data_IF_435778182647
#
_entry.id   IF_435778182647
#
_cell.length_a   1.000
_cell.length_b   1.000
_cell.length_c   1.000
_cell.angle_alpha   90.00
_cell.angle_beta   90.00
_cell.angle_gamma   90.00
#
_symmetry.space_group_name_H-M   'P 1'
#
loop_
_entity.id
_entity.type
_entity.pdbx_description
1 polymer ?
#
# COMPACT_ATOMS: atom_id res chain seq x y z
N UNK A 1 15.96 -19.92 -28.50
CA UNK A 1 14.54 -20.23 -28.27
C UNK A 1 14.35 -19.73 -27.08
N UNK A 2 14.07 -18.66 -26.23
CA UNK A 2 13.89 -18.15 -25.20
C UNK A 2 12.41 -18.04 -24.86
N UNK A 3 11.84 -18.94 -23.87
CA UNK A 3 10.60 -19.03 -23.54
C UNK A 3 10.40 -17.50 -22.46
N UNK A 4 9.91 -16.15 -22.84
CA UNK A 4 9.65 -15.34 -21.96
C UNK A 4 8.53 -15.82 -21.32
N UNK A 5 8.53 -16.45 -20.23
CA UNK A 5 7.64 -16.38 -18.91
C UNK A 5 7.40 -15.32 -18.73
N UNK A 6 5.76 -15.13 -18.97
CA UNK A 6 4.85 -14.40 -18.48
C UNK A 6 4.16 -14.95 -17.33
N UNK A 7 5.21 -14.10 -15.97
CA UNK A 7 5.49 -14.60 -15.12
C UNK A 7 3.97 -13.40 -15.02
N UNK A 8 3.34 -14.42 -13.68
CA UNK A 8 1.78 -14.16 -13.04
C UNK A 8 2.01 -12.46 -12.65
N UNK A 9 0.56 -11.98 -13.48
CA UNK A 9 -0.27 -10.85 -13.03
C UNK A 9 -0.86 -10.89 -11.76
N UNK A 10 0.22 -10.77 -10.98
CA UNK A 10 0.13 -11.10 -9.69
C UNK A 10 1.23 -10.44 -8.49
N UNK A 11 2.65 -10.23 -9.08
CA UNK A 11 3.32 -9.09 -8.52
C UNK A 11 3.12 -7.93 -7.98
N UNK A 12 3.16 -6.63 -7.25
CA UNK A 12 2.63 -5.79 -7.21
C UNK A 12 3.71 -4.76 -8.06
N UNK A 13 5.28 -5.86 -7.96
CA UNK A 13 6.52 -4.70 -8.55
C UNK A 13 6.76 -3.87 -7.97
N UNK A 14 6.81 -4.11 -6.04
CA UNK A 14 7.20 -3.49 -4.83
C UNK A 14 7.65 -4.44 -4.05
N UNK A 15 8.63 -4.68 -3.82
CA UNK A 15 9.57 -5.33 -2.70
C UNK A 15 8.74 -5.55 -1.90
N UNK A 16 8.51 -6.47 -0.79
CA UNK A 16 7.54 -5.64 0.48
C UNK A 16 6.56 -5.23 0.92
N UNK A 17 5.79 -5.73 -0.53
CA UNK A 17 4.17 -5.46 -0.86
C UNK A 17 3.51 -6.24 -1.39
N UNK A 18 2.32 -7.03 -1.35
CA UNK A 18 1.65 -8.31 -1.49
C UNK A 18 0.47 -8.17 -2.02
N UNK A 19 -0.29 -8.83 -2.28
CA UNK A 19 -1.65 -8.83 -2.80
C UNK A 19 -3.00 -9.06 -1.68
N UNK A 20 -3.09 -8.92 -0.92
CA UNK A 20 -4.27 -9.91 0.36
C UNK A 20 -4.98 -11.06 -0.55
N UNK A 21 -4.53 -12.15 -0.33
CA UNK A 21 -4.93 -13.42 -1.11
C UNK A 21 -6.56 -13.84 -0.23
N UNK A 22 -6.97 -12.92 0.63
CA UNK A 22 -8.46 -13.05 0.86
C UNK A 22 -9.40 -12.23 0.33
N UNK A 23 -8.86 -11.06 0.12
CA UNK A 23 -9.63 -9.35 -0.76
C UNK A 23 -8.84 -9.42 -2.17
N UNK A 24 -9.48 -9.59 -3.22
CA UNK A 24 -9.24 -8.87 -4.38
C UNK A 24 -9.29 -7.90 -4.28
N UNK A 25 -8.14 -7.35 -4.92
CA UNK A 25 -8.05 -5.54 -5.67
C UNK A 25 -7.09 -4.97 -5.16
N UNK A 26 -5.84 -4.30 -6.12
CA UNK A 26 -5.13 -3.69 -5.66
C UNK A 26 -5.01 -2.48 -4.48
N UNK A 27 -5.81 -2.10 -4.13
CA UNK A 27 -6.33 -1.30 -2.66
C UNK A 27 -6.66 -2.33 -1.66
N UNK A 28 -6.72 -3.28 -1.84
CA UNK A 28 -6.09 -4.35 -0.57
C UNK A 28 -4.90 -4.84 -0.90
N UNK A 29 -3.73 -4.34 -1.51
CA UNK A 29 -2.37 -4.30 -1.01
C UNK A 29 -1.93 -4.39 0.42
N UNK A 30 -0.62 -4.98 0.58
CA UNK A 30 -0.24 -5.00 2.37
C UNK A 30 1.11 -4.64 2.25
N UNK A 31 1.66 -4.34 3.27
CA UNK A 31 3.13 -4.39 3.33
C UNK A 31 3.38 -5.60 4.07
N UNK A 32 4.60 -6.11 3.79
CA UNK A 32 5.40 -6.97 4.15
C UNK A 32 6.54 -6.53 5.01
N UNK A 33 6.87 -7.65 5.96
CA UNK A 33 6.19 -8.60 6.91
C UNK A 33 5.21 -8.00 8.07
N UNK A 34 4.52 -7.00 7.98
CA UNK A 34 3.84 -6.26 8.77
C UNK A 34 2.20 -6.33 8.81
N UNK A 35 2.33 -6.76 7.56
CA UNK A 35 0.78 -7.16 7.04
C UNK A 35 -0.39 -5.71 7.10
N UNK A 36 0.17 -4.81 6.93
CA UNK A 36 -0.64 -3.43 6.80
C UNK A 36 -1.37 -3.24 5.47
N UNK A 37 -2.32 -2.94 5.60
CA UNK A 37 -2.82 -2.60 4.19
C UNK A 37 -2.32 -1.14 3.49
N UNK A 38 -1.55 -0.96 2.85
CA UNK A 38 -1.24 0.13 1.59
C UNK A 38 -2.06 1.40 2.42
N UNK A 39 -3.01 1.57 2.18
CA UNK A 39 -4.56 2.51 1.48
C UNK A 39 -4.64 2.74 3.37
N UNK A 40 -4.13 2.27 4.51
CA UNK A 40 -4.51 2.97 5.71
C UNK A 40 -3.22 3.63 6.13
N UNK A 41 -2.32 3.18 5.64
CA UNK A 41 -0.27 3.92 5.82
C UNK A 41 -0.94 5.33 4.54
N UNK A 42 -1.70 5.32 3.92
CA UNK A 42 -1.55 6.43 3.12
C UNK A 42 -2.46 7.48 3.47
N UNK A 43 -3.81 6.73 4.26
CA UNK A 43 -4.92 7.49 4.16
C UNK A 43 -4.03 8.62 5.94
N UNK A 44 -3.64 7.92 6.76
CA UNK A 44 -2.64 7.97 7.96
C UNK A 44 -1.87 9.37 7.46
N UNK A 45 -1.13 9.06 6.81
CA UNK A 45 0.29 9.93 5.98
C UNK A 45 -0.40 11.63 5.95
N UNK A 46 -1.95 11.35 4.78
CA UNK A 46 -2.30 12.19 4.33
C UNK A 46 -2.94 13.44 5.78
N UNK A 47 -3.37 12.50 6.54
CA UNK A 47 -3.58 13.10 8.24
C UNK A 47 -2.49 13.42 9.07
N UNK A 48 -1.10 13.34 8.93
CA UNK A 48 -0.31 13.79 9.49
C UNK A 48 0.84 15.24 8.51
N UNK A 49 0.19 15.54 7.37
CA UNK A 49 0.61 16.13 6.58
C UNK A 49 2.14 15.79 5.71
N UNK A 50 1.93 14.09 5.35
CA UNK A 50 3.01 13.31 5.01
C UNK A 50 4.57 13.19 5.80
N UNK A 51 4.03 13.48 6.83
CA UNK A 51 5.60 13.05 7.83
C UNK A 51 5.41 11.15 7.74
N UNK A 52 6.75 10.83 7.31
CA UNK A 52 7.33 9.58 7.20
C UNK A 52 7.42 8.90 8.78
N UNK A 53 8.16 9.60 9.63
CA UNK A 53 8.74 9.61 10.41
C UNK A 53 7.77 9.47 11.51
N UNK A 54 6.70 9.99 11.47
CA UNK A 54 5.46 10.15 12.49
C UNK A 54 4.71 9.20 12.02
N UNK A 55 4.54 9.14 10.96
CA UNK A 55 3.81 7.69 10.47
C UNK A 55 4.37 6.11 10.49
N UNK A 56 5.35 6.11 10.87
CA UNK A 56 6.45 5.25 10.98
C UNK A 56 6.14 4.44 12.56
N UNK A 57 6.28 5.53 13.01
CA UNK A 57 5.80 5.05 14.45
C UNK A 57 4.73 5.50 14.85
N UNK A 58 3.65 5.89 14.46
CA UNK A 58 1.86 5.43 14.91
C UNK A 58 1.90 3.72 14.24
N UNK A 59 2.13 3.41 13.20
CA UNK A 59 1.94 2.55 13.07
C UNK A 59 3.06 1.27 13.65
N UNK A 60 4.33 1.68 13.93
CA UNK A 60 5.02 0.46 14.54
C UNK A 60 5.89 -0.10 13.39
N UNK A 61 6.27 1.27 12.53
CA UNK A 61 7.12 -0.21 11.53
C UNK A 61 8.37 1.09 10.65
N UNK A 62 8.60 0.34 10.16
CA UNK A 62 10.29 1.19 9.94
C UNK A 62 9.68 2.10 8.78
N UNK A 63 10.28 3.38 8.67
CA UNK A 63 10.32 4.40 7.67
C UNK A 63 10.37 3.66 6.14
N UNK A 64 11.39 3.20 5.93
CA UNK A 64 11.74 1.91 4.55
C UNK A 64 10.16 1.37 4.65
N UNK A 65 9.36 1.23 5.25
CA UNK A 65 7.62 0.23 4.85
C UNK A 65 7.24 1.33 4.64
N UNK A 66 6.93 2.11 5.17
CA UNK A 66 6.27 3.78 5.02
C UNK A 66 6.26 4.34 3.63
N UNK A 67 7.70 4.32 2.78
CA UNK A 67 8.24 4.83 1.60
C UNK A 67 7.88 3.87 0.12
N UNK A 68 8.06 2.24 1.53
CA UNK A 68 7.07 1.40 0.13
C UNK A 68 5.70 1.28 -0.16
N UNK A 69 4.98 1.49 0.81
CA UNK A 69 3.91 2.00 0.70
C UNK A 69 3.37 3.14 -0.28
N UNK A 70 4.39 4.43 0.22
CA UNK A 70 3.97 5.32 -0.95
C UNK A 70 4.40 5.12 -2.55
N UNK A 71 5.35 4.58 -2.37
CA UNK A 71 6.05 3.83 -3.99
C UNK A 71 4.98 3.42 -4.71
N UNK A 72 3.96 1.97 -3.67
CA UNK A 72 3.14 1.52 -4.18
C UNK A 72 1.88 2.55 -4.59
N UNK A 73 1.58 3.20 -3.78
CA UNK A 73 0.34 4.80 -3.88
C UNK A 73 0.70 5.25 -5.53
N UNK A 74 1.83 5.45 -6.03
CA UNK A 74 2.04 6.66 -6.62
C UNK A 74 2.02 5.86 -8.10
N UNK A 75 2.01 4.08 -8.10
CA UNK A 75 1.68 3.83 -9.25
C UNK A 75 0.26 3.08 -9.38
N UNK A 76 -0.57 3.37 -8.60
CA UNK A 76 -1.89 2.86 -8.43
C UNK A 76 -2.72 3.97 -7.87
N UNK A 77 -2.26 4.80 -8.32
CA UNK A 77 -2.79 6.34 -7.18
C UNK A 77 -4.58 6.62 -7.43
N UNK A 78 -4.87 6.36 -8.65
CA UNK A 78 -6.20 6.25 -9.15
C UNK A 78 -7.16 5.39 -8.31
N UNK A 79 -6.71 4.18 -7.99
CA UNK A 79 -7.48 2.94 -7.39
C UNK A 79 -7.38 3.26 -6.10
N UNK A 80 -6.51 3.55 -5.22
CA UNK A 80 -6.37 4.00 -3.97
C UNK A 80 -7.12 5.14 -3.92
N UNK A 81 -7.27 6.07 -4.52
CA UNK A 81 -7.56 7.51 -4.03
C UNK A 81 -9.48 7.02 -4.03
N UNK A 82 -9.49 6.40 -5.23
CA UNK A 82 -10.92 6.28 -5.72
C UNK A 82 -11.48 5.09 -4.00
N UNK A 83 -10.90 4.58 -3.46
CA UNK A 83 -10.92 3.48 -2.47
C UNK A 83 -11.11 4.25 -1.57
N UNK A 84 -9.89 5.49 -0.99
CA UNK A 84 -10.38 6.22 -0.13
C UNK A 84 -11.72 7.17 0.07
N UNK A 85 -12.19 7.62 -1.32
CA UNK A 85 -12.80 8.25 -1.17
C UNK A 85 -14.45 7.86 -1.34
N UNK A 86 -14.54 6.60 -0.89
CA UNK A 86 -15.96 6.13 -0.59
C UNK A 86 -15.80 5.83 0.65
N UNK A 87 -13.97 5.54 1.40
CA UNK A 87 -14.56 4.48 2.95
C UNK A 87 -13.95 5.93 3.74
N UNK A 88 -13.83 7.37 3.46
CA UNK A 88 -13.18 8.26 3.91
C UNK A 88 -13.86 8.40 5.74
N UNK A 89 -15.02 7.98 5.76
CA UNK A 89 -16.23 8.33 6.97
C UNK A 89 -15.52 7.98 8.37
N UNK A 90 -14.74 6.67 7.82
CA UNK A 90 -14.28 5.63 8.94
C UNK A 90 -13.42 6.29 10.59
N UNK A 91 -12.83 7.77 10.45
CA UNK A 91 -12.00 7.81 10.61
C UNK A 91 -11.94 9.63 11.60
N UNK A 92 -13.22 9.65 11.91
CA UNK A 92 -13.58 11.19 12.41
C UNK A 92 -13.42 10.71 14.54
#
# INVERSE_FOLDING_TARGET
>A
MSVTTFADRRETGIEGVEFDPHRAGRHFARLEPEGRPVWAIIAHLQGVDGDVTQAASDYGISEGAVRRAIAYYERNRDIVDAWLMVNREGFE
#
